data_IF_550419212545
#
_entry.id   IF_550419212545
#
_cell.length_a   1.000
_cell.length_b   1.000
_cell.length_c   1.000
_cell.angle_alpha   90.00
_cell.angle_beta   90.00
_cell.angle_gamma   90.00
#
_symmetry.space_group_name_H-M   'P 1'
#
loop_
_entity.id
_entity.type
_entity.pdbx_description
1 polymer ?
#
# COMPACT_ATOMS: atom_id res chain seq x y z
N UNK A 1 -9.27 10.20 29.29
CA UNK A 1 -8.46 9.21 28.60
C UNK A 1 -8.33 10.01 27.35
N UNK A 2 -9.62 9.51 26.49
CA UNK A 2 -9.15 10.49 25.02
C UNK A 2 -8.76 11.44 24.73
N UNK A 3 -8.38 12.93 25.42
CA UNK A 3 -8.17 14.05 25.61
C UNK A 3 -6.19 13.67 25.39
N UNK A 4 -5.75 13.02 26.37
CA UNK A 4 -4.31 12.46 26.98
C UNK A 4 -4.00 11.92 25.57
N UNK A 5 -4.77 10.59 25.11
CA UNK A 5 -4.38 9.83 23.72
C UNK A 5 -4.24 10.74 22.52
N UNK A 6 -5.35 11.90 21.90
CA UNK A 6 -4.85 13.32 21.04
C UNK A 6 -3.93 14.09 21.30
N UNK A 7 -3.75 14.47 22.73
CA UNK A 7 -2.36 15.47 23.21
C UNK A 7 -0.94 14.30 22.71
N UNK A 8 -0.64 12.91 23.30
CA UNK A 8 0.08 12.40 22.93
C UNK A 8 0.46 11.97 21.61
N UNK A 9 -0.55 12.14 20.70
CA UNK A 9 -0.53 12.15 19.43
C UNK A 9 0.10 13.29 18.45
N UNK A 10 -0.57 14.45 18.97
CA UNK A 10 -0.20 15.65 18.70
C UNK A 10 1.27 16.00 18.78
N UNK A 11 1.80 15.64 20.08
CA UNK A 11 3.51 15.52 20.74
C UNK A 11 4.08 14.43 20.10
N UNK A 12 3.79 13.38 19.60
CA UNK A 12 4.26 12.65 18.61
C UNK A 12 5.45 12.77 18.24
N UNK A 13 4.84 14.25 17.02
CA UNK A 13 5.91 14.21 15.97
C UNK A 13 6.82 15.25 16.41
N UNK A 14 6.84 16.29 18.05
CA UNK A 14 8.01 16.92 18.79
C UNK A 14 8.42 15.79 19.18
N UNK A 15 8.14 14.70 19.48
CA UNK A 15 9.37 13.83 20.99
C UNK A 15 10.29 12.91 19.82
N UNK A 16 11.33 12.62 19.90
CA UNK A 16 11.51 11.37 19.34
C UNK A 16 11.39 10.18 19.82
N UNK A 17 11.04 10.05 21.17
CA UNK A 17 10.12 9.08 21.92
C UNK A 17 8.68 9.11 22.10
N UNK A 18 8.08 7.93 21.81
CA UNK A 18 6.38 7.82 21.85
C UNK A 18 6.34 8.16 23.24
N UNK A 19 6.67 7.47 24.57
CA UNK A 19 6.89 7.49 25.60
C UNK A 19 6.99 8.92 26.40
N UNK A 20 7.93 9.46 25.68
CA UNK A 20 8.16 10.92 26.69
C UNK A 20 6.89 11.61 26.44
N UNK A 21 6.49 11.73 24.93
CA UNK A 21 4.58 12.26 24.58
C UNK A 21 3.44 11.71 25.66
N UNK A 22 3.67 10.83 26.01
CA UNK A 22 2.73 10.62 26.25
C UNK A 22 2.76 11.09 28.42
N UNK A 23 4.04 11.02 28.12
CA UNK A 23 4.51 11.25 29.76
C UNK A 23 4.05 12.78 29.70
N UNK A 24 4.43 13.88 29.04
CA UNK A 24 3.94 14.94 28.67
C UNK A 24 2.37 15.30 28.68
N UNK A 25 1.56 14.78 27.88
CA UNK A 25 0.38 14.95 28.03
C UNK A 25 -0.53 14.26 29.41
N UNK A 26 0.19 13.16 30.00
CA UNK A 26 -0.30 12.57 31.35
C UNK A 26 -0.16 14.25 32.38
N UNK A 27 0.93 14.88 32.10
CA UNK A 27 1.38 15.66 32.77
C UNK A 27 0.40 16.94 32.91
N UNK A 28 0.18 17.16 31.49
CA UNK A 28 -0.77 18.30 31.08
C UNK A 28 -2.23 18.34 31.24
N UNK A 29 -2.40 16.99 31.13
CA UNK A 29 -4.19 16.57 32.25
C UNK A 29 -4.19 16.71 33.43
N UNK A 30 -3.27 17.17 34.60
CA UNK A 30 -3.79 17.42 35.79
C UNK A 30 -3.47 16.01 36.52
N UNK A 31 -3.20 14.74 35.84
CA UNK A 31 -3.23 13.73 36.95
C UNK A 31 -2.19 13.49 37.78
N UNK A 32 -2.27 13.59 39.21
CA UNK A 32 -0.86 13.77 39.97
C UNK A 32 -0.84 12.14 40.42
N UNK A 33 -1.89 11.42 40.90
CA UNK A 33 -1.98 10.06 41.13
C UNK A 33 -1.00 9.09 40.28
N UNK A 34 -0.16 9.13 40.88
CA UNK A 34 1.33 7.70 40.20
C UNK A 34 0.40 6.61 39.90
N UNK A 35 -0.16 6.19 40.82
CA UNK A 35 -0.76 4.66 40.23
C UNK A 35 -1.74 5.02 38.59
N UNK A 36 -2.93 5.84 38.72
CA UNK A 36 -3.48 6.54 37.87
C UNK A 36 -2.82 6.78 36.48
N UNK A 37 -1.47 7.74 36.56
CA UNK A 37 -0.96 8.03 35.81
C UNK A 37 0.00 6.90 34.95
N UNK A 38 0.24 5.85 36.01
CA UNK A 38 1.23 4.32 34.71
C UNK A 38 -0.04 3.76 34.16
N UNK A 39 -1.17 3.64 34.95
CA UNK A 39 -2.52 3.06 34.81
C UNK A 39 -2.64 3.42 33.13
N UNK A 40 -2.78 4.99 33.34
CA UNK A 40 -3.69 5.29 31.56
C UNK A 40 -2.19 5.69 30.67
N UNK A 41 -0.97 5.73 31.13
CA UNK A 41 -0.02 5.32 30.33
C UNK A 41 0.37 4.04 29.46
N UNK A 42 -0.08 2.83 30.06
CA UNK A 42 0.01 1.49 29.46
C UNK A 42 -0.82 1.66 28.86
N UNK A 43 -2.74 2.23 28.78
CA UNK A 43 -3.75 2.15 28.16
C UNK A 43 -3.47 3.23 26.69
N UNK A 44 -3.07 4.26 27.05
CA UNK A 44 -2.76 5.17 25.98
C UNK A 44 -1.38 4.89 25.15
N UNK A 45 -0.43 4.12 25.16
CA UNK A 45 0.95 3.22 24.75
C UNK A 45 0.23 2.33 24.12
N UNK A 46 -0.97 1.52 24.46
CA UNK A 46 -1.58 0.45 23.27
C UNK A 46 -2.18 1.24 22.45
N UNK A 47 -2.87 1.81 22.96
CA UNK A 47 -4.44 2.42 21.56
C UNK A 47 -3.18 2.93 20.40
N UNK A 48 -2.09 4.08 20.95
CA UNK A 48 -1.42 4.74 20.18
C UNK A 48 -0.71 3.37 19.34
N UNK A 49 -0.05 2.43 19.63
CA UNK A 49 0.48 1.57 19.07
C UNK A 49 -0.12 0.58 17.92
N UNK A 50 -1.74 0.12 18.40
CA UNK A 50 -2.71 0.03 17.63
C UNK A 50 -3.40 0.68 16.58
N UNK A 51 -3.20 2.13 16.68
CA UNK A 51 -3.29 2.83 15.57
C UNK A 51 -2.31 3.13 15.18
N UNK A 52 -1.04 2.96 14.87
CA UNK A 52 -0.06 3.02 14.21
C UNK A 52 0.05 1.80 13.45
N UNK A 53 -0.06 0.05 13.85
CA UNK A 53 -0.36 -0.91 13.15
C UNK A 53 -1.19 -0.85 12.57
N UNK A 54 -2.40 -0.48 12.39
CA UNK A 54 -3.97 -0.26 11.35
C UNK A 54 -3.31 0.88 10.69
N UNK A 55 -2.63 1.92 10.66
CA UNK A 55 -1.99 2.57 9.64
C UNK A 55 -1.10 2.21 8.62
N UNK A 56 -0.23 1.09 9.13
CA UNK A 56 0.85 0.31 8.24
C UNK A 56 0.36 -0.72 7.77
N UNK A 57 -0.83 -1.10 8.49
CA UNK A 57 -1.69 -2.03 7.19
C UNK A 57 -2.55 -1.73 6.16
N UNK A 58 -2.69 -0.13 6.21
CA UNK A 58 -3.40 -0.05 5.49
C UNK A 58 -2.28 1.05 4.40
N UNK A 59 -1.57 1.22 4.41
CA UNK A 59 -0.68 1.59 3.60
C UNK A 59 0.14 0.96 3.12
N UNK A 60 0.27 -0.80 3.98
CA UNK A 60 0.92 -1.73 2.69
C UNK A 60 -0.51 -2.15 1.84
N UNK A 61 -1.75 -2.17 2.51
CA UNK A 61 -2.72 -2.79 1.72
C UNK A 61 -3.23 -1.89 0.03
N UNK A 62 -2.50 -0.39 0.09
CA UNK A 62 -2.68 0.55 -1.00
C UNK A 62 -1.66 0.78 -1.59
N UNK A 63 -0.47 -0.12 -1.07
CA UNK A 63 0.39 0.05 -1.62
C UNK A 63 0.59 -1.50 -2.85
N UNK A 64 0.67 -2.73 -1.64
CA UNK A 64 -0.05 -3.82 -2.97
C UNK A 64 -1.42 -3.23 -4.13
N UNK A 65 -2.18 -3.06 -4.13
CA UNK A 65 -3.45 -2.46 -5.15
C UNK A 65 -2.64 -1.62 -6.02
N UNK A 66 -1.98 -0.67 -5.90
CA UNK A 66 -1.00 0.10 -6.68
C UNK A 66 -0.45 -0.56 -7.66
N UNK A 67 0.48 -1.68 -6.83
CA UNK A 67 1.78 -2.54 -7.62
C UNK A 67 1.23 -3.49 -8.39
N UNK A 68 -0.06 -4.02 -8.06
CA UNK A 68 -0.90 -4.70 -9.00
C UNK A 68 -1.94 -4.43 -10.10
N UNK A 69 -2.39 -3.17 -10.05
CA UNK A 69 -3.08 -2.56 -10.81
C UNK A 69 -1.79 -1.67 -12.16
N UNK A 70 -0.49 -1.95 -11.54
CA UNK A 70 0.62 -1.35 -12.71
C UNK A 70 0.66 -2.70 -13.10
N UNK A 71 0.97 -3.72 -12.89
CA UNK A 71 1.35 -5.54 -13.31
C UNK A 71 0.02 -5.72 -14.25
N UNK A 72 -1.34 -5.53 -13.83
CA UNK A 72 -2.23 -5.72 -15.36
C UNK A 72 -2.27 -4.68 -15.86
N UNK A 73 -1.67 -3.53 -15.89
CA UNK A 73 -1.50 -2.70 -16.76
C UNK A 73 -0.13 -2.99 -17.81
N UNK A 74 1.03 -3.50 -17.46
CA UNK A 74 1.92 -3.91 -18.17
C UNK A 74 1.55 -5.37 -18.64
N UNK A 75 0.94 -6.03 -17.78
CA UNK A 75 0.34 -7.70 -18.84
C UNK A 75 -0.69 -6.81 -20.17
N UNK A 76 -1.19 -6.35 -20.50
CA UNK A 76 -2.29 -5.59 -21.39
C UNK A 76 -1.30 -4.92 -22.04
N UNK A 77 -0.27 -3.74 -21.63
CA UNK A 77 0.69 -3.44 -22.73
C UNK A 77 1.08 -4.46 -23.70
N UNK A 78 1.89 -5.61 -22.79
CA UNK A 78 2.64 -6.60 -23.35
C UNK A 78 1.90 -7.19 -24.67
N UNK A 79 0.48 -7.53 -24.17
CA UNK A 79 -0.62 -8.24 -24.73
C UNK A 79 -0.95 -7.75 -26.18
N UNK A 80 -1.39 -6.39 -25.96
CA UNK A 80 -1.35 -5.72 -27.23
C UNK A 80 -0.29 -5.36 -28.10
N UNK A 81 1.16 -5.23 -27.57
CA UNK A 81 2.12 -5.37 -28.62
C UNK A 81 2.31 -6.83 -28.97
N UNK A 82 2.08 -8.02 -28.14
CA UNK A 82 2.08 -9.49 -28.96
C UNK A 82 0.86 -9.27 -30.01
N UNK A 83 -0.08 -8.65 -30.03
CA UNK A 83 -1.32 -9.40 -30.66
C UNK A 83 -0.92 -8.11 -32.18
N UNK A 84 -0.18 -7.00 -31.85
CA UNK A 84 0.27 -5.81 -33.03
C UNK A 84 1.06 -6.62 -33.68
N UNK A 85 2.00 -7.65 -33.37
CA UNK A 85 3.07 -8.37 -34.47
C UNK A 85 2.18 -8.96 -35.51
N UNK A 86 2.72 -9.36 -36.60
CA UNK A 86 2.32 -10.38 -37.30
C UNK A 86 1.93 -11.78 -36.32
N UNK A 87 1.24 -12.80 -36.81
CA UNK A 87 0.93 -13.76 -35.99
C UNK A 87 2.24 -15.01 -36.01
N UNK A 88 2.56 -15.31 -36.92
CA UNK A 88 4.18 -15.43 -37.28
C UNK A 88 4.84 -14.83 -36.07
N UNK A 89 5.21 -13.64 -36.10
CA UNK A 89 6.30 -13.48 -34.76
C UNK A 89 6.04 -13.68 -33.16
N UNK A 90 4.99 -14.24 -33.00
CA UNK A 90 4.70 -14.73 -31.87
C UNK A 90 3.75 -15.90 -31.73
N UNK A 91 3.56 -16.86 -32.50
CA UNK A 91 2.87 -18.02 -32.43
C UNK A 91 3.85 -19.32 -33.33
N UNK A 92 4.88 -19.58 -32.88
CA UNK A 92 5.98 -20.57 -33.13
C UNK A 92 5.29 -21.48 -34.18
N UNK A 93 3.62 -21.75 -33.90
CA UNK A 93 3.12 -22.93 -34.58
C UNK A 93 1.88 -22.66 -35.58
N UNK A 94 2.35 -21.50 -35.77
CA UNK A 94 1.52 -20.46 -36.94
C UNK A 94 2.12 -20.93 -38.23
N UNK A 95 1.56 -21.88 -39.14
CA UNK A 95 2.35 -21.95 -40.41
C UNK A 95 1.59 -21.07 -40.95
N UNK A 96 2.18 -20.14 -42.21
CA UNK A 96 1.47 -18.90 -42.48
C UNK A 96 1.07 -19.83 -44.22
N UNK A 97 0.05 -19.79 -44.23
CA UNK A 97 -0.60 -20.45 -45.47
C UNK A 97 -0.25 -19.60 -46.85
N UNK A 98 1.05 -20.01 -47.40
CA UNK A 98 1.31 -18.74 -48.36
C UNK A 98 0.79 -19.07 -49.93
N UNK A 99 -0.50 -19.66 -49.42
CA UNK A 99 -1.66 -19.67 -50.76
C UNK A 99 -2.61 -18.35 -51.26
N UNK A 100 -1.00 -17.61 -51.94
CA UNK A 100 -1.59 -16.58 -52.36
C UNK A 100 -1.15 -16.54 -53.94
N UNK A 101 -0.71 -18.07 -54.00
CA UNK A 101 -0.03 -18.01 -55.80
C UNK A 101 -1.40 -17.58 -56.70
N UNK A 102 -1.59 -16.40 -57.53
CA UNK A 102 -2.20 -16.17 -58.11
C UNK A 102 -3.01 -16.62 -59.32
N UNK A 103 -4.26 -16.13 -59.55
CA UNK A 103 -5.26 -16.55 -60.23
C UNK A 103 -4.64 -16.22 -61.83
N UNK A 104 -3.70 -16.67 -62.31
CA UNK A 104 -3.03 -16.59 -63.44
C UNK A 104 -2.39 -16.74 -64.93
N UNK A 105 -2.76 -18.10 -64.32
CA UNK A 105 -3.13 -19.12 -65.49
C UNK A 105 -3.95 -19.90 -66.33
N UNK A 106 -5.34 -18.75 -66.44
CA UNK A 106 -6.00 -18.51 -67.58
C UNK A 106 -5.48 -17.96 -68.68
N UNK A 107 -4.65 -18.66 -69.54
CA UNK A 107 -4.50 -18.35 -71.14
C UNK A 107 -4.07 -19.83 -72.02
#
# INVERSE_FOLDING_TARGET
>A
MQQVLEEAKALQDRYNNPDDAIWQALSNSGVTDRSTRIRTFKEVKTELSRALAHERKREQEEREIIEEDRREQMLRDAWAHQMSQPRDAWDPWYEKDDSDVSDELQK
#
